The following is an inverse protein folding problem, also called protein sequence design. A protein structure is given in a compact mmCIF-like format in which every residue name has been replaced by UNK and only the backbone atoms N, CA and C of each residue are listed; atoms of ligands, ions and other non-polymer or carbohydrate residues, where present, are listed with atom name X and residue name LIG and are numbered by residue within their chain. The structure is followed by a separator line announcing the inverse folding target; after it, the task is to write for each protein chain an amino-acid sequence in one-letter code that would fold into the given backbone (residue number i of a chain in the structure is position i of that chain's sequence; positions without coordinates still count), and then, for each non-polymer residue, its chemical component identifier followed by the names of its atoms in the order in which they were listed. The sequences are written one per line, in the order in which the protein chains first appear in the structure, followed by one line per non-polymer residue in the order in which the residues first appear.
data_IF_271763193792
#
_entry.id   IF_271763193792
#
_cell.length_a   1.000
_cell.length_b   1.000
_cell.length_c   1.000
_cell.angle_alpha   90.00
_cell.angle_beta   90.00
_cell.angle_gamma   90.00
#
_symmetry.space_group_name_H-M   'P 1'
#
loop_
_entity.id
_entity.type
_entity.pdbx_description
1 polymer ?
#
# COMPACT_ATOMS: atom_id res chain seq x y z
N UNK A 1 -44.79 -13.14 34.85
CA UNK A 1 -44.16 -13.63 33.94
C UNK A 1 -44.07 -12.66 32.86
N UNK A 2 -43.01 -11.54 32.55
CA UNK A 2 -43.05 -10.89 31.50
C UNK A 2 -41.67 -11.55 30.93
N UNK A 3 -42.41 -11.83 29.70
CA UNK A 3 -41.32 -12.94 28.61
C UNK A 3 -41.25 -11.22 27.48
N UNK A 4 -40.42 -10.88 27.16
CA UNK A 4 -40.54 -9.86 25.81
C UNK A 4 -39.02 -8.75 26.06
N UNK A 5 -38.36 -9.29 26.28
CA UNK A 5 -36.62 -8.63 25.53
C UNK A 5 -36.83 -8.00 24.07
N UNK A 6 -37.23 -7.12 24.13
CA UNK A 6 -37.13 -6.40 22.78
C UNK A 6 -35.56 -5.98 22.75
N UNK A 7 -34.69 -6.35 21.72
CA UNK A 7 -33.48 -6.13 21.37
C UNK A 7 -34.06 -4.85 20.65
N UNK A 8 -33.81 -3.49 21.22
CA UNK A 8 -33.84 -2.57 20.33
C UNK A 8 -32.52 -2.35 19.93
N UNK A 9 -32.10 -2.79 18.37
CA UNK A 9 -31.18 -2.48 17.97
C UNK A 9 -31.37 -0.60 17.59
N UNK A 10 -29.90 -0.83 18.01
CA UNK A 10 -29.86 1.27 18.06
C UNK A 10 -29.81 1.70 16.58
N UNK A 11 -30.51 2.76 16.28
CA UNK A 11 -30.90 2.87 14.71
C UNK A 11 -29.48 3.61 14.13
N UNK A 12 -28.85 3.24 14.37
CA UNK A 12 -27.66 4.05 13.40
C UNK A 12 -26.57 2.94 13.64
N UNK A 13 -26.40 1.70 13.17
CA UNK A 13 -25.28 0.68 12.86
C UNK A 13 -24.59 0.18 11.21
N UNK A 14 -24.05 0.92 10.97
CA UNK A 14 -22.94 0.01 9.78
C UNK A 14 -22.23 -0.56 9.43
N UNK A 15 -22.81 -1.58 8.98
CA UNK A 15 -21.67 -2.97 8.56
C UNK A 15 -20.92 -2.63 7.60
N UNK A 16 -19.81 -2.75 7.33
CA UNK A 16 -18.99 -2.66 6.00
C UNK A 16 -18.31 -4.38 6.17
N UNK A 17 -18.24 -4.93 4.71
CA UNK A 17 -17.98 -6.26 4.35
C UNK A 17 -16.71 -5.79 3.32
N UNK A 18 -15.81 -7.13 3.55
CA UNK A 18 -14.81 -6.33 2.62
C UNK A 18 -14.14 -7.81 2.07
N UNK A 19 -15.07 -8.63 1.02
CA UNK A 19 -14.67 -10.15 0.37
C UNK A 19 -13.55 -10.05 -0.31
N UNK A 20 -12.83 -10.78 -0.02
CA UNK A 20 -11.55 -10.56 -1.46
C UNK A 20 -12.03 -11.17 -2.65
N UNK A 21 -13.43 -12.17 -2.90
CA UNK A 21 -14.27 -12.62 -3.98
C UNK A 21 -15.73 -12.38 -3.21
N UNK A 22 -16.18 -11.31 -4.15
CA UNK A 22 -17.15 -11.13 -3.97
C UNK A 22 -18.38 -12.08 -4.03
N UNK A 23 -18.64 -12.76 -4.82
CA UNK A 23 -19.31 -14.11 -5.46
C UNK A 23 -19.00 -15.79 -4.44
N UNK A 24 -17.89 -15.38 -3.32
CA UNK A 24 -18.14 -16.05 -2.60
C UNK A 24 -18.63 -16.29 -0.85
N UNK A 25 -19.44 -14.98 -1.24
CA UNK A 25 -20.34 -14.49 0.00
C UNK A 25 -21.88 -15.45 -0.23
N UNK A 26 -22.39 -15.27 1.16
CA UNK A 26 -24.13 -16.55 1.05
C UNK A 26 -24.70 -15.37 0.26
N UNK A 27 -25.57 -16.14 -0.68
CA UNK A 27 -26.86 -15.39 -1.15
C UNK A 27 -27.88 -14.14 -0.33
N UNK A 28 -27.92 -14.76 1.14
CA UNK A 28 -28.77 -14.52 1.92
C UNK A 28 -28.00 -12.99 2.84
N UNK A 29 -26.44 -13.01 2.56
CA UNK A 29 -26.30 -11.74 3.08
C UNK A 29 -25.64 -10.63 2.26
N UNK A 30 -25.82 -11.85 0.66
CA UNK A 30 -25.42 -10.19 -0.24
C UNK A 30 -26.97 -9.66 -0.60
N UNK A 31 -28.24 -10.71 -0.54
CA UNK A 31 -29.26 -10.28 -0.42
C UNK A 31 -30.18 -8.83 0.34
N UNK A 32 -28.91 -8.77 1.86
CA UNK A 32 -28.99 -7.59 2.73
C UNK A 32 -28.29 -6.65 2.83
N UNK A 33 -27.37 -6.69 1.68
CA UNK A 33 -26.41 -5.28 1.03
C UNK A 33 -26.98 -4.61 0.28
N UNK A 34 -26.85 -3.57 1.00
CA UNK A 34 -27.74 -1.75 0.31
C UNK A 34 -26.78 -1.15 -0.75
N UNK A 35 -25.67 -1.63 -0.22
CA UNK A 35 -24.35 -0.49 -1.42
C UNK A 35 -23.08 -1.73 -1.39
N UNK A 36 -22.87 -1.72 -2.75
CA UNK A 36 -21.82 -2.56 -3.11
C UNK A 36 -20.39 -1.68 -3.63
N UNK A 37 -19.64 -1.10 -2.63
CA UNK A 37 -18.29 -0.47 -3.65
C UNK A 37 -17.26 -1.11 -3.98
N UNK A 38 -17.04 -1.08 -5.11
CA UNK A 38 -15.71 -1.88 -6.11
C UNK A 38 -14.07 -0.80 -5.79
N UNK A 39 -13.25 -1.34 -4.92
CA UNK A 39 -12.32 -1.02 -5.40
C UNK A 39 -11.33 -1.97 -6.04
N UNK A 40 -10.98 -0.77 -7.86
CA UNK A 40 -10.46 -1.65 -8.67
C UNK A 40 -9.10 -1.22 -8.17
N UNK A 41 -7.50 -1.85 -9.19
CA UNK A 41 -6.49 -1.47 -8.89
C UNK A 41 -6.21 0.00 -9.43
N UNK A 42 -5.30 0.30 -9.19
CA UNK A 42 -4.74 1.96 -9.14
C UNK A 42 -4.43 2.00 -10.44
N UNK A 43 -5.39 3.61 -11.40
CA UNK A 43 -4.94 4.14 -12.58
C UNK A 43 -3.65 4.35 -12.35
N UNK A 44 -2.62 4.81 -13.13
CA UNK A 44 -1.31 5.65 -13.42
C UNK A 44 -1.33 6.63 -12.78
N UNK A 45 -2.26 7.50 -12.94
CA UNK A 45 -2.33 9.05 -11.81
C UNK A 45 -2.28 8.71 -10.34
N UNK A 46 -2.87 7.71 -9.99
CA UNK A 46 -3.42 7.41 -8.78
C UNK A 46 -1.77 6.43 -8.32
N UNK A 47 -1.31 5.61 -9.22
CA UNK A 47 0.12 5.00 -8.94
C UNK A 47 0.72 6.31 -8.69
N UNK A 48 1.10 7.49 -9.58
CA UNK A 48 1.80 8.36 -9.33
C UNK A 48 1.41 8.58 -7.68
N UNK A 49 0.40 9.62 -7.49
CA UNK A 49 -0.06 9.62 -5.84
C UNK A 49 0.75 8.91 -4.56
N UNK A 50 0.33 7.57 -5.17
CA UNK A 50 0.64 6.37 -3.86
C UNK A 50 2.13 6.56 -4.30
N UNK A 51 3.08 6.28 -5.26
CA UNK A 51 4.30 6.48 -5.17
C UNK A 51 5.22 7.87 -4.73
N UNK A 52 4.55 8.51 -4.86
CA UNK A 52 4.49 9.88 -3.93
C UNK A 52 4.31 10.04 -2.13
N UNK A 53 3.41 9.21 -2.33
CA UNK A 53 2.68 9.28 -0.35
C UNK A 53 4.00 8.40 0.11
N UNK A 54 4.29 7.43 -0.60
CA UNK A 54 5.11 6.47 0.19
C UNK A 54 6.76 6.83 0.11
N UNK A 55 6.82 6.93 -0.86
CA UNK A 55 8.35 8.13 -0.91
C UNK A 55 8.22 8.74 0.02
N UNK A 56 7.45 10.36 0.68
CA UNK A 56 7.56 10.49 1.57
C UNK A 56 7.46 9.90 2.80
N UNK A 57 6.64 9.38 2.83
CA UNK A 57 6.33 8.17 4.17
C UNK A 57 7.41 7.13 5.05
N UNK A 58 8.22 6.79 3.69
CA UNK A 58 9.46 5.46 4.19
C UNK A 58 10.50 6.27 4.23
N UNK A 59 10.93 7.86 3.42
CA UNK A 59 12.18 8.62 3.09
C UNK A 59 12.45 9.59 4.10
N UNK A 60 11.05 10.62 4.05
CA UNK A 60 11.13 11.71 4.43
C UNK A 60 10.63 11.31 5.99
N UNK A 61 10.41 10.59 6.28
CA UNK A 61 9.56 11.14 7.85
C UNK A 61 10.46 10.61 8.97
N UNK A 62 10.89 12.26 9.41
CA UNK A 62 11.21 12.10 10.38
C UNK A 62 10.11 12.47 11.51
N UNK A 63 10.37 11.91 12.27
CA UNK A 63 9.79 11.84 13.83
C UNK A 63 7.81 12.10 13.91
N UNK A 64 7.57 12.75 13.27
CA UNK A 64 5.96 13.33 13.19
C UNK A 64 4.80 12.16 13.54
N UNK A 65 5.44 11.10 14.34
CA UNK A 65 4.62 10.31 14.96
C UNK A 65 5.16 10.12 16.45
N UNK A 66 4.58 10.99 17.74
CA UNK A 66 4.08 10.65 18.91
C UNK A 66 3.44 9.38 19.22
N UNK A 67 4.57 8.80 18.92
CA UNK A 67 4.15 6.87 19.61
C UNK A 67 5.12 7.14 20.87
N UNK A 68 4.13 6.96 21.85
CA UNK A 68 5.10 6.81 23.36
C UNK A 68 5.50 5.21 23.20
N UNK A 69 5.97 4.35 22.23
CA UNK A 69 7.04 3.48 21.89
C UNK A 69 8.08 3.44 21.37
N UNK A 70 8.84 4.67 20.90
CA UNK A 70 9.61 5.37 20.57
C UNK A 70 10.79 5.44 20.84
N UNK A 71 11.30 5.34 22.54
CA UNK A 71 12.53 5.75 23.13
C UNK A 71 13.20 4.00 23.49
N UNK A 72 12.87 2.80 22.59
CA UNK A 72 14.12 1.89 22.75
C UNK A 72 14.32 2.08 21.07
N UNK A 73 14.21 2.86 20.35
CA UNK A 73 14.43 2.53 18.87
C UNK A 73 14.84 3.93 18.25
N UNK A 74 15.48 4.97 19.51
CA UNK A 74 16.39 6.16 19.55
C UNK A 74 17.64 6.31 18.69
N UNK A 75 18.10 5.37 18.25
CA UNK A 75 19.35 5.33 18.13
C UNK A 75 19.92 4.91 16.70
N UNK A 76 19.54 4.57 15.55
CA UNK A 76 20.15 4.69 14.08
C UNK A 76 18.72 4.38 13.04
N UNK A 77 18.39 5.67 12.54
CA UNK A 77 18.07 5.87 11.72
C UNK A 77 18.92 6.96 10.70
N UNK A 78 19.93 6.37 9.77
CA UNK A 78 20.74 7.31 8.87
C UNK A 78 19.82 8.38 8.12
N UNK A 79 19.91 9.40 8.37
CA UNK A 79 19.25 10.68 7.68
C UNK A 79 19.35 9.87 5.63
N UNK A 80 18.43 9.57 5.40
CA UNK A 80 18.05 9.29 4.13
C UNK A 80 18.19 10.64 3.07
N UNK A 81 19.33 11.04 1.96
CA UNK A 81 19.40 12.09 1.09
C UNK A 81 18.61 11.26 -0.34
N UNK A 82 17.61 11.66 -0.28
CA UNK A 82 17.18 11.73 -2.13
C UNK A 82 17.75 12.38 -2.98
N UNK A 83 18.71 12.69 -3.82
CA UNK A 83 19.41 13.05 -4.92
C UNK A 83 18.81 12.62 -6.44
N UNK A 84 18.00 13.69 -6.95
CA UNK A 84 17.78 13.84 -8.78
C UNK A 84 17.04 13.11 -8.82
N UNK A 85 15.96 12.38 -7.97
CA UNK A 85 14.46 12.23 -7.91
C UNK A 85 13.27 13.06 -8.56
N UNK A 86 13.45 13.32 -9.84
CA UNK A 86 12.40 13.95 -10.65
C UNK A 86 10.82 13.54 -10.98
N UNK A 87 9.71 14.32 -10.91
CA UNK A 87 8.38 14.21 -11.28
C UNK A 87 8.48 12.90 -12.23
N UNK A 88 9.05 13.08 -13.38
CA UNK A 88 9.36 12.26 -14.80
C UNK A 88 10.16 11.35 -14.34
N UNK A 89 10.60 10.77 -13.50
CA UNK A 89 10.92 9.36 -13.16
C UNK A 89 10.19 8.99 -11.94
N UNK A 90 9.35 9.68 -11.24
CA UNK A 90 8.31 8.69 -10.57
C UNK A 90 7.18 8.49 -11.14
N UNK A 91 6.91 9.07 -12.48
CA UNK A 91 6.06 8.80 -13.53
C UNK A 91 6.08 7.73 -14.50
N UNK A 92 7.99 7.79 -14.44
CA UNK A 92 7.96 6.56 -15.71
C UNK A 92 7.50 5.31 -14.58
N UNK A 93 8.04 4.95 -13.35
CA UNK A 93 7.94 3.83 -12.71
C UNK A 93 6.15 3.96 -12.39
N UNK A 94 5.16 4.69 -12.25
CA UNK A 94 3.51 4.56 -12.13
C UNK A 94 3.46 4.25 -13.55
N UNK A 95 3.71 4.22 -14.87
CA UNK A 95 3.34 3.42 -16.03
C UNK A 95 4.12 2.18 -16.12
N UNK A 96 5.02 1.76 -15.55
CA UNK A 96 5.83 0.35 -15.38
C UNK A 96 5.25 -0.31 -13.95
N UNK A 97 4.32 0.14 -13.18
CA UNK A 97 3.46 -0.26 -11.91
C UNK A 97 2.02 -0.82 -12.18
N UNK A 98 1.93 -0.76 -13.75
CA UNK A 98 0.80 -1.28 -13.80
C UNK A 98 0.55 -2.71 -13.38
N UNK A 99 -0.91 -2.47 -13.53
CA UNK A 99 -1.47 -3.81 -12.28
C UNK A 99 -1.06 -4.12 -10.78
N UNK A 100 -0.16 -3.13 -10.28
CA UNK A 100 0.34 -3.13 -8.80
C UNK A 100 -1.20 -2.84 -8.16
N UNK A 101 -1.02 -3.59 -6.89
CA UNK A 101 -2.32 -2.78 -5.94
C UNK A 101 -1.52 -1.97 -4.96
N UNK A 102 -2.21 -0.88 -4.30
CA UNK A 102 -1.86 0.19 -3.22
C UNK A 102 -0.90 -0.85 -2.26
N UNK A 103 -1.21 -2.27 -1.64
CA UNK A 103 -0.15 -2.81 -0.99
C UNK A 103 1.11 -2.82 -1.54
N UNK A 104 1.31 -3.54 -2.58
CA UNK A 104 2.91 -3.55 -3.42
C UNK A 104 3.33 -2.53 -3.46
N UNK A 105 2.94 -1.54 -4.10
CA UNK A 105 3.14 0.06 -4.03
C UNK A 105 4.42 0.46 -3.20
N UNK A 106 3.00 0.01 -1.76
CA UNK A 106 4.02 0.23 -0.59
C UNK A 106 4.95 -0.48 -0.30
N UNK A 107 5.26 -2.33 -0.43
CA UNK A 107 6.15 -2.70 -0.77
C UNK A 107 7.46 -2.70 -1.10
N UNK A 108 7.48 -2.11 -1.93
CA UNK A 108 8.13 -1.48 -3.40
C UNK A 108 8.92 -0.56 -2.89
N UNK A 109 8.29 0.69 -1.80
CA UNK A 109 8.72 1.79 -1.34
C UNK A 109 9.73 0.93 -0.39
N UNK A 110 8.91 0.27 0.68
CA UNK A 110 9.61 -0.43 1.91
C UNK A 110 10.88 -1.45 1.18
N UNK A 111 11.04 -1.44 0.01
CA UNK A 111 12.58 -2.05 -0.87
C UNK A 111 13.18 -1.41 -1.14
N UNK A 112 12.72 0.11 -1.68
CA UNK A 112 13.70 1.23 -1.61
C UNK A 112 14.60 1.95 -0.96
N UNK A 113 13.36 1.76 0.04
CA UNK A 113 13.77 2.36 1.80
C UNK A 113 15.39 1.19 2.44
N UNK A 114 14.80 -0.33 2.02
CA UNK A 114 15.89 -1.05 2.69
C UNK A 114 16.95 -1.40 1.73
N UNK A 115 17.08 -0.85 0.25
CA UNK A 115 17.90 -0.96 -0.61
C UNK A 115 18.54 0.71 -0.18
N UNK A 116 18.25 1.92 0.34
CA UNK A 116 19.07 2.39 0.79
C UNK A 116 19.83 2.67 2.27
N UNK A 117 19.23 1.83 2.67
CA UNK A 117 20.44 1.43 4.36
C UNK A 117 20.90 0.68 4.14
N UNK A 118 20.68 -0.40 2.92
CA UNK A 118 21.85 -1.10 2.79
C UNK A 118 23.47 0.18 2.04
N UNK A 119 23.08 0.83 1.54
CA UNK A 119 24.25 1.73 0.85
C UNK A 119 25.27 2.60 1.85
N UNK A 120 26.50 2.67 1.55
CA UNK A 120 27.20 3.34 2.92
C UNK A 120 27.14 4.64 3.04
N UNK A 121 26.30 5.30 1.43
CA UNK A 121 25.97 6.65 1.63
C UNK A 121 24.48 7.13 2.02
N UNK A 122 23.77 6.17 2.35
CA UNK A 122 22.13 6.35 2.78
C UNK A 122 21.40 7.44 1.39
N UNK A 123 22.18 7.40 0.47
CA UNK A 123 21.48 8.07 -0.98
C UNK A 123 20.57 7.15 -1.29
N UNK A 124 19.83 7.68 -1.72
CA UNK A 124 18.37 7.21 -3.15
C UNK A 124 19.00 7.95 -4.24
N UNK A 125 19.46 7.80 -5.32
CA UNK A 125 19.66 8.59 -6.84
C UNK A 125 18.36 7.31 -7.64
N UNK A 126 18.07 8.14 -8.80
CA UNK A 126 17.52 8.08 -9.79
C UNK A 126 17.46 6.42 -10.73
N UNK A 127 19.09 6.39 -10.46
CA UNK A 127 19.45 5.22 -11.08
C UNK A 127 19.29 3.56 -10.38
N UNK A 128 19.67 3.93 -9.00
CA UNK A 128 18.89 2.94 -7.85
C UNK A 128 17.42 2.98 -7.73
N UNK A 129 16.76 4.09 -7.60
CA UNK A 129 15.44 3.95 -7.77
C UNK A 129 14.17 3.07 -8.95
N UNK A 130 15.06 3.40 -10.04
CA UNK A 130 14.76 3.09 -11.40
C UNK A 130 15.13 1.45 -11.30
N UNK A 131 16.30 0.91 -10.99
CA UNK A 131 17.01 -0.77 -10.89
C UNK A 131 15.50 -1.43 -10.10
N UNK A 132 15.29 -0.57 -8.80
CA UNK A 132 14.84 -1.15 -8.06
C UNK A 132 13.01 -1.73 -8.10
N UNK A 133 12.42 -0.72 -8.70
CA UNK A 133 11.31 -0.47 -10.08
C UNK A 133 11.32 -1.87 -11.01
N UNK A 134 12.24 -1.76 -11.71
CA UNK A 134 12.08 -2.86 -12.81
C UNK A 134 12.47 -4.16 -11.89
N UNK A 135 13.15 -4.30 -10.79
CA UNK A 135 13.01 -5.71 -10.59
C UNK A 135 11.84 -5.93 -9.97
N UNK A 136 10.62 -4.98 -9.13
CA UNK A 136 9.81 -5.41 -8.87
C UNK A 136 8.98 -5.69 -9.65
N UNK A 137 8.74 -4.91 -10.51
CA UNK A 137 7.78 -5.24 -11.53
C UNK A 137 8.06 -6.44 -12.58
N UNK A 138 9.37 -6.94 -12.66
CA UNK A 138 10.07 -8.58 -13.52
C UNK A 138 9.27 -9.25 -12.07
N UNK A 139 9.11 -9.22 -11.11
CA UNK A 139 8.79 -10.03 -10.16
C UNK A 139 6.86 -10.10 -10.10
N UNK A 140 6.28 -8.95 -9.90
CA UNK A 140 4.95 -9.02 -10.21
C UNK A 140 4.53 -9.72 -11.13
N UNK A 141 5.18 -9.65 -12.17
CA UNK A 141 4.92 -10.02 -13.77
C UNK A 141 4.88 -11.49 -14.04
N UNK A 142 6.20 -11.56 -12.81
CA UNK A 142 6.53 -13.58 -12.88
C UNK A 142 5.34 -14.35 -11.82
N UNK A 143 4.84 -13.58 -10.74
CA UNK A 143 4.25 -14.11 -9.94
C UNK A 143 2.70 -14.27 -10.68
N UNK A 144 2.45 -13.33 -11.34
CA UNK A 144 1.10 -13.42 -12.00
C UNK A 144 0.85 -14.29 -13.28
N UNK A 145 1.97 -14.37 -14.10
CA UNK A 145 2.27 -15.22 -14.84
C UNK A 145 2.19 -17.18 -14.12
N UNK A 146 2.75 -17.46 -12.72
CA UNK A 146 2.54 -18.46 -12.21
C UNK A 146 1.57 -19.22 -11.91
N UNK A 147 0.42 -17.65 -11.42
CA UNK A 147 -0.48 -17.88 -10.89
C UNK A 147 -1.93 -17.86 -12.03
N UNK A 148 -1.40 -17.96 -12.99
CA UNK A 148 -2.36 -17.80 -14.25
C UNK A 148 -2.34 -19.80 -14.98
N UNK A 149 -1.24 -20.19 -14.55
CA UNK A 149 -0.93 -21.25 -15.12
C UNK A 149 -1.14 -22.69 -13.90
N UNK A 150 -1.22 -22.18 -12.80
CA UNK A 150 -2.00 -23.06 -11.73
C UNK A 150 -3.31 -23.38 -11.51
#
# INVERSE_FOLDING_TARGET
MPCSSELEISPEMLFLFLPNRPGDLDSAVTDRIDEVIEFPLPQEDERFKLLKLYLTKYLCSEGEGESKWGHLFKKISQKITIKDLSDDVIREAARKTEGFSGREIAKLMASVQAAVYGRPDCVLDSNLFKEIVDYKVAEHHQRIKLASEA
#
